data_IF_470289854271
#
_entry.id   IF_470289854271
#
_cell.length_a   1.000
_cell.length_b   1.000
_cell.length_c   1.000
_cell.angle_alpha   90.00
_cell.angle_beta   90.00
_cell.angle_gamma   90.00
#
_symmetry.space_group_name_H-M   'P 1'
#
loop_
_entity.id
_entity.type
_entity.pdbx_description
1 polymer ?
#
# COMPACT_ATOMS: atom_id res chain seq x y z
N UNK A 1 15.79 -8.99 5.15
CA UNK A 1 14.44 -9.00 4.97
C UNK A 1 14.05 -8.01 6.64
N UNK A 2 14.46 -8.30 7.33
CA UNK A 2 13.89 -7.66 8.42
C UNK A 2 13.69 -6.19 8.19
N UNK A 3 14.89 -5.39 7.84
CA UNK A 3 15.33 -4.20 7.75
C UNK A 3 14.04 -4.11 6.54
N UNK A 4 13.72 -4.31 5.74
CA UNK A 4 12.64 -3.98 4.42
C UNK A 4 11.13 -3.93 5.25
N UNK A 5 10.95 -4.84 6.07
CA UNK A 5 9.89 -4.92 6.43
C UNK A 5 9.50 -3.43 7.47
N UNK A 6 10.77 -3.48 8.77
CA UNK A 6 10.87 -2.24 9.59
C UNK A 6 10.49 -0.87 8.71
N UNK A 7 11.55 -0.48 7.51
CA UNK A 7 11.68 0.45 6.41
C UNK A 7 9.92 0.65 5.62
N UNK A 8 9.14 -0.50 5.36
CA UNK A 8 7.87 -0.51 5.27
C UNK A 8 7.17 -0.09 6.12
N UNK A 9 7.03 -0.28 7.22
CA UNK A 9 6.53 -0.01 8.67
C UNK A 9 6.57 1.84 8.66
N UNK A 10 7.95 2.20 9.08
CA UNK A 10 8.39 3.55 9.00
C UNK A 10 7.36 4.40 7.70
N UNK A 11 7.38 3.98 6.85
CA UNK A 11 7.10 4.79 5.66
C UNK A 11 5.31 4.71 5.88
N UNK A 12 4.91 3.66 5.96
CA UNK A 12 3.26 3.51 6.35
C UNK A 12 3.00 5.09 7.86
N UNK A 13 3.68 4.55 8.68
CA UNK A 13 3.86 5.83 9.52
C UNK A 13 3.75 7.36 8.91
N UNK A 14 5.20 7.24 8.64
CA UNK A 14 5.11 8.62 7.47
C UNK A 14 4.08 9.23 6.17
N UNK A 15 3.93 7.89 5.83
CA UNK A 15 2.50 8.30 5.34
C UNK A 15 0.83 8.77 5.67
N UNK A 16 0.68 7.99 6.97
CA UNK A 16 -0.35 8.22 8.08
C UNK A 16 0.07 10.09 8.48
N UNK A 17 0.89 10.03 9.01
CA UNK A 17 1.31 11.42 9.35
C UNK A 17 1.28 12.63 8.70
N UNK A 18 1.72 12.55 7.02
CA UNK A 18 1.86 13.34 5.62
C UNK A 18 0.02 13.57 5.40
N UNK A 19 -0.97 12.85 5.65
CA UNK A 19 -2.08 12.52 5.83
C UNK A 19 -3.04 13.53 6.39
N UNK A 20 -2.66 13.54 8.31
CA UNK A 20 -3.08 14.36 9.24
C UNK A 20 -2.59 15.47 8.83
N UNK A 21 -1.49 15.92 8.48
CA UNK A 21 -0.90 17.29 8.24
C UNK A 21 -1.90 18.11 7.17
N UNK A 22 -2.08 17.15 5.91
CA UNK A 22 -2.66 17.86 4.86
C UNK A 22 -4.14 18.33 4.84
N UNK A 23 -4.66 17.28 5.73
CA UNK A 23 -6.48 17.38 6.45
C UNK A 23 -5.95 18.95 7.27
N UNK A 24 -5.42 19.01 8.06
CA UNK A 24 -4.87 20.54 8.83
C UNK A 24 -4.73 21.52 8.26
N UNK A 25 -3.94 21.08 6.85
CA UNK A 25 -3.54 21.92 5.85
C UNK A 25 -4.15 22.45 4.95
N UNK A 26 -5.25 21.58 4.68
CA UNK A 26 -6.08 22.02 3.61
C UNK A 26 -7.52 23.10 4.92
N UNK A 27 -7.73 22.84 5.95
CA UNK A 27 -8.39 23.76 6.74
C UNK A 27 -7.58 25.30 6.81
N UNK A 28 -6.69 25.53 6.94
CA UNK A 28 -6.03 26.47 6.85
C UNK A 28 -5.87 27.21 5.19
N UNK A 29 -5.65 26.58 4.28
CA UNK A 29 -5.89 26.80 3.18
C UNK A 29 -6.99 27.44 2.54
N UNK A 30 -8.37 27.22 2.98
CA UNK A 30 -9.61 27.65 2.58
C UNK A 30 -9.67 29.03 3.78
N UNK A 31 -9.51 29.32 5.27
CA UNK A 31 -9.13 30.07 5.95
C UNK A 31 -8.63 31.44 5.46
N UNK A 32 -7.38 31.16 5.20
CA UNK A 32 -6.47 32.02 4.96
C UNK A 32 -5.96 32.10 3.21
N UNK A 33 -6.86 32.07 2.92
CA UNK A 33 -6.33 31.62 1.17
C UNK A 33 -5.67 31.46 0.84
N UNK A 34 -4.84 30.42 0.69
CA UNK A 34 -2.96 30.60 0.83
C UNK A 34 -3.21 29.47 -0.68
N UNK A 35 -1.99 30.15 -1.22
CA UNK A 35 -1.92 29.42 -3.05
C UNK A 35 -2.21 28.31 -3.23
N UNK A 36 -3.02 27.81 -3.98
CA UNK A 36 -3.27 26.65 -4.23
C UNK A 36 -2.24 25.41 -5.38
N UNK A 37 -1.44 25.94 -5.37
CA UNK A 37 0.34 24.95 -5.95
C UNK A 37 0.59 24.65 -4.87
N UNK A 38 0.25 24.80 -3.01
CA UNK A 38 0.90 24.41 -2.15
C UNK A 38 -0.09 22.84 -2.04
N UNK A 39 -1.13 22.98 -2.42
CA UNK A 39 -2.16 22.10 -2.63
C UNK A 39 -1.20 20.62 -3.56
N UNK A 40 -1.38 21.05 -4.87
CA UNK A 40 -0.68 20.42 -5.40
C UNK A 40 0.56 19.78 -5.51
N UNK A 41 1.23 20.49 -4.69
CA UNK A 41 2.64 19.87 -4.05
C UNK A 41 2.30 18.54 -3.34
N UNK A 42 1.54 19.04 -2.39
CA UNK A 42 1.24 17.90 -1.16
C UNK A 42 0.28 16.29 -1.53
N UNK A 43 -0.33 16.77 -2.95
CA UNK A 43 -1.20 15.83 -3.65
C UNK A 43 0.04 14.80 -4.51
N UNK A 44 1.00 15.05 -5.24
CA UNK A 44 2.09 15.20 -5.95
C UNK A 44 2.65 13.79 -4.26
N UNK A 45 3.01 14.67 -3.32
CA UNK A 45 3.80 13.86 -2.08
C UNK A 45 2.72 12.65 -2.17
N UNK A 46 1.58 13.13 -1.39
CA UNK A 46 0.66 11.62 -1.13
C UNK A 46 1.03 10.77 -1.67
N UNK A 47 0.79 11.03 -3.24
CA UNK A 47 0.31 10.10 -4.24
C UNK A 47 1.86 9.53 -4.68
N UNK A 48 3.21 10.02 -4.17
CA UNK A 48 4.29 9.60 -4.76
C UNK A 48 4.49 8.24 -3.27
N UNK A 49 4.51 8.51 -2.20
CA UNK A 49 4.34 7.66 -0.50
C UNK A 49 3.53 6.61 -1.18
N UNK A 50 2.04 6.70 -1.28
CA UNK A 50 1.09 5.66 -1.86
C UNK A 50 1.78 4.87 -2.92
N UNK A 51 2.52 5.46 -4.05
CA UNK A 51 2.48 4.53 -5.12
C UNK A 51 4.03 3.88 -4.27
N UNK A 52 4.65 4.13 -3.63
CA UNK A 52 6.53 3.83 -2.84
C UNK A 52 5.77 2.62 -1.94
N UNK A 53 4.32 2.68 -0.91
CA UNK A 53 4.60 1.49 -0.14
C UNK A 53 3.89 0.46 -0.56
N UNK A 54 3.57 0.54 -1.84
CA UNK A 54 2.84 -0.85 -2.67
C UNK A 54 3.31 -1.49 -3.56
N UNK A 55 4.75 -0.22 -4.24
CA UNK A 55 6.00 -1.15 -5.11
C UNK A 55 6.54 -1.91 -3.79
N UNK A 56 7.33 -1.11 -2.97
CA UNK A 56 7.84 -2.18 -1.53
C UNK A 56 7.24 -3.51 -1.08
N UNK A 57 5.98 -3.32 -0.94
CA UNK A 57 5.03 -4.48 -0.55
C UNK A 57 5.18 -5.77 -1.12
N UNK A 58 4.85 -4.96 -2.59
CA UNK A 58 5.03 -6.55 -3.14
C UNK A 58 6.22 -6.71 -4.15
N UNK A 59 7.20 -6.30 -3.48
CA UNK A 59 8.69 -6.82 -3.30
C UNK A 59 8.95 -7.64 -2.08
N UNK A 60 8.38 -7.66 -1.18
CA UNK A 60 9.02 -7.67 0.49
C UNK A 60 7.90 -9.17 0.75
N UNK A 61 6.56 -8.94 0.29
CA UNK A 61 5.24 -10.11 0.58
C UNK A 61 5.63 -11.15 -0.55
N UNK A 62 5.09 -12.06 -0.26
CA UNK A 62 4.07 -13.29 -1.24
C UNK A 62 2.72 -13.54 -0.63
N UNK A 63 1.98 -14.44 -1.34
CA UNK A 63 0.80 -14.70 -1.11
C UNK A 63 0.61 -16.35 -1.63
N UNK A 64 0.01 -16.88 -0.48
CA UNK A 64 -0.33 -18.46 -0.42
C UNK A 64 -1.32 -18.73 -1.17
N UNK A 65 -1.55 -20.14 -1.96
CA UNK A 65 -3.16 -20.51 -2.34
C UNK A 65 -3.39 -21.23 -1.12
N UNK A 66 -4.98 -21.16 -0.20
CA UNK A 66 -4.70 -22.35 0.50
C UNK A 66 -5.43 -23.56 0.05
N UNK A 67 -5.72 -23.47 -1.26
CA UNK A 67 -5.59 -25.23 -2.12
C UNK A 67 -4.56 -25.72 -2.42
N UNK A 68 -3.67 -25.38 -3.17
CA UNK A 68 -3.22 -25.95 -3.95
C UNK A 68 -1.21 -25.25 -2.96
N UNK A 69 -1.46 -24.45 -2.27
CA UNK A 69 -0.17 -24.13 -1.44
C UNK A 69 0.59 -23.01 -2.10
N UNK A 70 0.47 -23.00 -3.25
CA UNK A 70 1.35 -22.01 -4.27
C UNK A 70 1.92 -20.78 -3.76
N UNK A 71 3.23 -20.23 -4.06
CA UNK A 71 3.67 -19.19 -3.27
C UNK A 71 3.45 -18.26 -4.64
N UNK A 72 3.01 -16.90 -4.98
CA UNK A 72 3.23 -16.20 -6.06
C UNK A 72 3.15 -14.61 -5.16
N UNK A 73 4.05 -13.96 -6.25
CA UNK A 73 4.17 -12.43 -5.82
C UNK A 73 2.67 -11.75 -7.10
N UNK A 74 2.76 -10.58 -6.11
CA UNK A 74 1.66 -9.67 -7.25
C UNK A 74 2.58 -8.18 -7.44
N UNK A 75 2.41 -8.38 -8.41
CA UNK A 75 2.64 -6.50 -8.73
C UNK A 75 1.92 -5.71 -7.90
N UNK A 76 2.68 -4.16 -8.24
CA UNK A 76 2.04 -3.33 -7.23
C UNK A 76 0.28 -2.64 -7.47
N UNK A 77 0.12 -3.21 -8.79
CA UNK A 77 -0.92 -2.50 -9.52
C UNK A 77 -2.06 -3.60 -9.07
N UNK A 78 -1.55 -5.02 -9.30
CA UNK A 78 -2.43 -6.04 -8.68
C UNK A 78 -2.66 -5.89 -6.91
N UNK A 79 -1.58 -5.24 -5.93
CA UNK A 79 -2.06 -5.05 -4.75
C UNK A 79 -2.80 -3.43 -4.37
N UNK A 80 -2.61 -2.87 -5.54
CA UNK A 80 -3.48 -1.59 -5.03
C UNK A 80 -5.19 -1.80 -5.55
N UNK A 81 -5.58 -2.62 -6.85
CA UNK A 81 -6.49 -2.95 -7.40
C UNK A 81 -7.50 -4.38 -6.70
N UNK A 82 -6.49 -5.04 -6.27
CA UNK A 82 -7.16 -6.01 -5.15
C UNK A 82 -7.62 -5.78 -4.13
N UNK A 83 -8.90 -6.09 -3.79
CA UNK A 83 -9.86 -6.48 -2.40
C UNK A 83 -9.43 -6.70 -1.59
N UNK A 84 -8.53 -5.79 -0.38
CA UNK A 84 -8.33 -6.30 1.10
C UNK A 84 -9.04 -6.39 1.96
N UNK A 85 -9.49 -8.36 2.08
CA UNK A 85 -9.80 -8.79 2.83
C UNK A 85 -9.58 -8.91 4.29
N UNK A 86 -8.39 -7.83 5.09
CA UNK A 86 -8.06 -8.20 6.46
C UNK A 86 -6.09 -7.17 5.90
N UNK A 87 -5.66 -7.13 7.26
CA UNK A 87 -4.52 -6.57 7.04
C UNK A 87 -3.47 -6.59 6.42
N UNK A 88 -3.16 -8.22 6.38
CA UNK A 88 -2.27 -9.12 5.25
C UNK A 88 -3.29 -10.51 4.74
N UNK A 89 -3.90 -10.04 4.01
CA UNK A 89 -4.96 -10.95 3.54
C UNK A 89 -5.77 -10.65 2.12
N UNK A 90 -5.96 -10.52 0.69
CA UNK A 90 -6.59 -10.07 -0.14
C UNK A 90 -7.12 -11.33 -1.44
N UNK A 91 -8.55 -10.63 -1.85
CA UNK A 91 -8.96 -11.89 -2.78
C UNK A 91 -7.98 -11.39 -3.92
N UNK A 92 -7.63 -12.92 -4.24
CA UNK A 92 -6.40 -13.10 -5.24
C UNK A 92 -7.09 -14.43 -5.92
N UNK A 93 -6.69 -14.49 -7.64
CA UNK A 93 -6.93 -15.87 -8.39
C UNK A 93 -5.37 -16.40 -8.55
N UNK A 94 -5.42 -17.22 -7.95
CA UNK A 94 -3.93 -18.43 -7.98
C UNK A 94 -3.72 -18.31 -9.23
N UNK A 95 -2.42 -18.16 -9.72
CA UNK A 95 -1.90 -18.21 -11.09
C UNK A 95 -1.85 -20.10 -11.16
N UNK A 96 -1.68 -20.31 -10.71
CA UNK A 96 -1.39 -22.40 -10.46
C UNK A 96 -2.78 -22.81 -10.78
N UNK A 97 -3.66 -23.08 -10.22
CA UNK A 97 -4.75 -23.69 -9.78
C UNK A 97 -6.11 -22.97 -10.13
N UNK A 98 -6.22 -21.74 -10.59
CA UNK A 98 -7.21 -21.01 -10.82
C UNK A 98 -7.72 -20.14 -10.09
N UNK A 99 -8.01 -20.67 -8.34
CA UNK A 99 -8.90 -20.17 -7.37
C UNK A 99 -8.54 -19.00 -6.85
N UNK A 100 -9.63 -18.18 -6.83
CA UNK A 100 -10.19 -17.49 -6.73
C UNK A 100 -10.77 -17.16 -5.04
N UNK A 101 -9.93 -16.26 -4.05
CA UNK A 101 -10.34 -16.69 -2.47
C UNK A 101 -9.32 -15.46 -2.15
N UNK A 102 -9.85 -15.61 -0.69
CA UNK A 102 -8.79 -14.83 0.57
C UNK A 102 -7.15 -15.85 0.79
N UNK A 103 -6.10 -14.90 0.20
CA UNK A 103 -4.93 -15.32 0.32
C UNK A 103 -4.14 -14.69 1.17
N UNK A 104 -3.70 -14.83 2.21
CA UNK A 104 -2.72 -14.48 3.38
C UNK A 104 -1.25 -14.38 2.73
N UNK A 105 -1.01 -12.87 3.09
CA UNK A 105 0.21 -12.62 2.72
C UNK A 105 1.27 -13.21 3.75
N UNK A 106 2.64 -13.49 3.27
CA UNK A 106 3.84 -13.40 4.32
C UNK A 106 5.11 -12.55 3.85
N UNK A 107 5.69 -12.46 4.17
CA UNK A 107 7.20 -12.02 4.18
C UNK A 107 7.64 -13.29 3.25
N UNK A 108 8.61 -12.47 1.96
CA UNK A 108 9.65 -13.12 1.20
C UNK A 108 10.76 -13.86 2.00
N UNK A 109 11.25 -14.80 2.24
CA UNK A 109 12.34 -15.39 3.11
C UNK A 109 13.43 -14.80 2.23
#
# INVERSE_FOLDING_TARGET
>A
MQTKIKILKIIKWIYFLVIVIFVLGFIFIIKYEWCLYVLLGFFIVVLALYLAIHILRSKIYLYVCPKCHYEFQISFLKDITSYNAGMDAKVLVCPKCALKEVMKSKPRK
#
